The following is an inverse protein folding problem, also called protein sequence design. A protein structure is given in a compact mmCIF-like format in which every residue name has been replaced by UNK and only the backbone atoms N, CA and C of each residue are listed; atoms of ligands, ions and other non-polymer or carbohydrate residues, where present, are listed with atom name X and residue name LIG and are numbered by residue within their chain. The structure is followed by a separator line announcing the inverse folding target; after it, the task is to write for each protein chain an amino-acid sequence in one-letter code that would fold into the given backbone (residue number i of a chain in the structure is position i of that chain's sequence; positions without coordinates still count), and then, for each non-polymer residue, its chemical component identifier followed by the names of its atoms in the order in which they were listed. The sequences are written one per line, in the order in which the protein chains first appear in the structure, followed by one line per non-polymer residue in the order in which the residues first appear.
data_IF_689886544703
#
_entry.id   IF_689886544703
#
_cell.length_a   1.000
_cell.length_b   1.000
_cell.length_c   1.000
_cell.angle_alpha   90.00
_cell.angle_beta   90.00
_cell.angle_gamma   90.00
#
_symmetry.space_group_name_H-M   'P 1'
#
loop_
_entity.id
_entity.type
_entity.pdbx_description
1 polymer ?
#
# COMPACT_ATOMS: atom_id res chain seq x y z
N UNK A 1 3.73 30.79 -8.44
CA UNK A 1 4.82 29.38 -7.38
C UNK A 1 4.26 28.33 -8.20
N UNK A 2 4.91 27.63 -9.00
CA UNK A 2 4.73 26.31 -10.17
C UNK A 2 5.04 25.40 -8.96
N UNK A 3 4.47 25.08 -8.08
CA UNK A 3 5.15 23.33 -7.55
C UNK A 3 4.86 22.04 -8.77
N UNK A 4 6.01 22.37 -9.40
CA UNK A 4 6.05 20.80 -9.84
C UNK A 4 5.79 19.44 -9.56
N UNK A 5 4.47 19.33 -9.68
CA UNK A 5 3.78 17.56 -9.80
C UNK A 5 5.33 16.97 -9.87
N UNK A 6 5.92 15.94 -8.65
CA UNK A 6 6.67 15.30 -9.02
C UNK A 6 6.24 13.94 -9.85
N UNK A 7 6.91 13.90 -11.31
CA UNK A 7 6.31 12.89 -11.52
C UNK A 7 5.69 11.51 -11.18
N UNK A 8 4.54 11.58 -11.14
CA UNK A 8 4.28 10.22 -10.57
C UNK A 8 3.77 9.04 -11.31
N UNK A 9 5.07 8.33 -11.76
CA UNK A 9 5.55 7.28 -12.47
C UNK A 9 4.79 6.04 -11.45
N UNK A 10 3.28 5.75 -11.29
CA UNK A 10 2.67 4.44 -10.54
C UNK A 10 1.47 4.19 -11.62
N UNK A 11 1.51 2.51 -11.77
CA UNK A 11 2.42 1.90 -11.13
C UNK A 11 1.71 0.44 -12.39
N UNK A 12 2.25 -0.88 -12.37
CA UNK A 12 3.55 -1.53 -11.70
C UNK A 12 4.45 -2.30 -12.71
N UNK A 13 4.94 -1.70 -13.35
CA UNK A 13 6.14 -1.87 -14.77
C UNK A 13 7.00 -2.54 -13.53
N UNK A 14 7.45 -3.94 -13.50
CA UNK A 14 8.28 -4.61 -12.37
C UNK A 14 8.85 -5.27 -13.61
N UNK A 15 10.00 -5.02 -13.40
CA UNK A 15 11.34 -5.45 -14.36
C UNK A 15 11.53 -7.11 -14.60
N UNK A 16 11.68 -7.31 -15.95
CA UNK A 16 11.46 -8.44 -16.73
C UNK A 16 12.45 -9.58 -16.13
N UNK A 17 12.06 -10.66 -15.23
CA UNK A 17 12.69 -11.37 -14.91
C UNK A 17 13.07 -11.22 -13.31
N UNK A 18 12.66 -10.28 -12.97
CA UNK A 18 12.61 -10.66 -11.08
C UNK A 18 11.28 -11.73 -10.48
N UNK A 19 12.60 -12.19 -9.66
CA UNK A 19 11.72 -12.94 -8.60
C UNK A 19 10.38 -12.89 -7.64
N UNK A 20 9.29 -13.12 -8.09
CA UNK A 20 8.07 -12.41 -7.49
C UNK A 20 7.52 -13.83 -6.32
N UNK A 21 7.06 -13.27 -5.04
CA UNK A 21 7.51 -13.42 -3.94
C UNK A 21 5.91 -13.48 -3.07
N UNK A 22 5.68 -14.24 -2.41
CA UNK A 22 4.32 -14.24 -1.43
C UNK A 22 4.51 -13.92 -0.26
N UNK A 23 4.22 -12.83 0.19
CA UNK A 23 4.15 -11.82 1.57
C UNK A 23 3.05 -12.38 2.28
N UNK A 24 3.09 -12.27 3.56
CA UNK A 24 1.95 -12.23 4.43
C UNK A 24 2.61 -10.79 5.39
N UNK A 25 0.63 -10.36 5.90
CA UNK A 25 0.81 -9.21 6.81
C UNK A 25 -0.53 -9.08 7.70
N UNK A 26 -0.79 -8.42 8.34
CA UNK A 26 -1.95 -7.93 8.96
C UNK A 26 -1.72 -6.36 9.93
N UNK A 27 -2.85 -6.27 10.54
CA UNK A 27 -2.60 -5.48 11.68
C UNK A 27 -2.12 -5.94 13.11
N UNK A 28 -1.94 -5.11 14.41
CA UNK A 28 -1.05 -5.42 15.01
C UNK A 28 -2.26 -6.04 16.06
N UNK A 29 -3.69 -6.39 16.04
CA UNK A 29 -4.43 -7.01 16.98
C UNK A 29 -5.04 -8.09 16.55
N UNK A 30 -4.37 -8.89 15.03
CA UNK A 30 -4.78 -9.91 14.02
C UNK A 30 -5.94 -10.17 13.87
N UNK A 31 -6.88 -9.32 13.72
CA UNK A 31 -8.25 -9.22 13.19
C UNK A 31 -7.90 -8.63 11.94
N UNK A 32 -7.32 -8.20 11.34
CA UNK A 32 -7.05 -8.22 9.53
C UNK A 32 -5.84 -9.06 9.00
N UNK A 33 -5.69 -10.08 8.17
CA UNK A 33 -4.62 -10.86 7.90
C UNK A 33 -4.83 -10.60 6.04
N UNK A 34 -3.67 -10.70 5.72
CA UNK A 34 -3.59 -10.32 4.45
C UNK A 34 -2.27 -11.38 3.78
N UNK A 35 -2.45 -11.50 2.24
CA UNK A 35 -1.23 -12.01 1.57
C UNK A 35 -1.30 -11.05 0.25
N UNK A 36 -0.02 -10.61 -0.34
CA UNK A 36 0.13 -10.74 -1.30
C UNK A 36 1.01 -10.72 -2.26
N UNK A 37 1.92 -11.06 -3.63
CA UNK A 37 2.61 -11.18 -4.29
C UNK A 37 3.41 -10.09 -5.26
N UNK A 38 4.93 -9.94 -4.80
CA UNK A 38 5.10 -8.60 -5.38
C UNK A 38 6.55 -9.49 -5.75
N UNK A 39 7.75 -8.46 -6.57
CA UNK A 39 8.87 -8.68 -6.75
C UNK A 39 9.41 -8.80 -5.67
N UNK A 40 10.73 -9.83 -5.19
CA UNK A 40 11.60 -9.50 -3.99
C UNK A 40 12.43 -8.45 -4.06
N UNK A 41 11.69 -7.60 -2.37
CA UNK A 41 12.30 -6.23 -2.31
C UNK A 41 13.30 -6.01 -1.09
N UNK A 42 13.67 -7.15 -0.64
CA UNK A 42 14.85 -7.47 0.43
C UNK A 42 15.86 -7.39 -0.37
N UNK A 43 15.96 -7.52 -1.46
CA UNK A 43 17.45 -7.64 -2.77
C UNK A 43 17.72 -6.13 -2.90
N UNK A 44 17.15 -5.13 -2.51
CA UNK A 44 17.09 -3.64 -3.16
C UNK A 44 16.81 -3.20 -4.42
N UNK A 45 16.42 -4.36 -5.12
CA UNK A 45 16.49 -4.20 -6.61
C UNK A 45 14.74 -3.87 -6.72
N UNK A 46 14.17 -3.49 -5.71
CA UNK A 46 12.60 -2.40 -5.67
C UNK A 46 12.61 -1.89 -4.89
N UNK A 47 12.20 -0.32 -5.56
CA UNK A 47 12.28 0.72 -4.40
C UNK A 47 10.71 0.83 -3.74
N UNK A 48 11.43 0.62 -2.32
CA UNK A 48 10.29 0.99 -1.27
C UNK A 48 10.41 2.44 -1.23
N UNK A 49 9.05 2.68 -1.31
CA UNK A 49 8.23 4.30 -1.26
C UNK A 49 8.51 5.04 0.42
N UNK A 50 8.80 5.89 0.25
CA UNK A 50 8.85 6.93 1.52
C UNK A 50 8.40 8.09 0.93
N UNK A 51 7.04 8.29 1.45
CA UNK A 51 6.28 9.15 1.19
C UNK A 51 5.76 10.33 2.37
N UNK A 52 6.57 11.87 2.02
CA UNK A 52 6.79 12.74 3.05
C UNK A 52 5.51 13.82 3.27
N UNK A 53 4.45 13.55 2.52
CA UNK A 53 2.75 13.73 2.62
C UNK A 53 2.50 13.60 4.44
N UNK A 54 1.62 14.47 4.72
CA UNK A 54 1.60 14.60 6.45
C UNK A 54 1.01 13.29 7.13
N UNK A 55 0.33 12.35 6.32
CA UNK A 55 -0.38 11.38 6.58
C UNK A 55 0.47 10.18 6.68
N UNK A 56 1.75 10.22 5.51
CA UNK A 56 2.64 8.89 5.45
C UNK A 56 3.20 9.12 6.69
N UNK A 57 3.78 10.30 6.70
CA UNK A 57 4.85 10.87 8.16
C UNK A 57 4.31 11.05 9.10
N UNK A 58 3.41 11.28 10.05
CA UNK A 58 2.14 10.67 11.00
C UNK A 58 2.53 9.15 11.19
N UNK A 59 1.65 8.42 10.10
CA UNK A 59 1.75 6.87 10.25
C UNK A 59 3.12 6.06 10.32
N UNK A 60 3.92 7.11 9.57
CA UNK A 60 5.34 6.01 9.77
C UNK A 60 5.39 5.23 8.07
N UNK A 61 4.43 5.55 7.32
CA UNK A 61 4.27 4.47 6.09
C UNK A 61 5.81 4.66 5.72
N UNK A 62 6.03 3.10 5.04
CA UNK A 62 6.80 2.63 4.44
C UNK A 62 6.15 1.33 3.40
N UNK A 63 5.78 1.87 2.09
CA UNK A 63 5.30 1.17 1.35
C UNK A 63 5.58 0.54 -0.17
N UNK A 64 5.12 -0.45 -0.68
CA UNK A 64 5.11 -0.61 -2.10
C UNK A 64 3.91 -0.47 -2.80
N UNK A 65 3.92 -0.82 -4.45
CA UNK A 65 2.58 -0.81 -5.07
C UNK A 65 2.58 -2.46 -5.92
N UNK A 66 1.85 -3.03 -5.60
CA UNK A 66 1.07 -4.10 -5.87
C UNK A 66 -0.40 -4.25 -6.68
N UNK A 67 -0.46 -4.83 -8.12
CA UNK A 67 -1.52 -4.87 -8.61
C UNK A 67 -2.48 -5.41 -7.47
N UNK A 68 -4.13 -4.80 -7.35
CA UNK A 68 -5.21 -5.55 -6.50
C UNK A 68 -5.24 -6.97 -6.79
N UNK A 69 -4.95 -7.67 -7.99
CA UNK A 69 -5.49 -8.63 -8.42
C UNK A 69 -4.23 -9.88 -7.57
N UNK A 70 -3.23 -8.96 -7.47
CA UNK A 70 -1.88 -9.76 -6.17
C UNK A 70 -2.17 -9.35 -4.94
N UNK A 71 -3.18 -9.12 -4.40
CA UNK A 71 -3.55 -8.86 -3.22
C UNK A 71 -4.95 -9.69 -2.41
N UNK A 72 -4.98 -10.43 -1.49
CA UNK A 72 -6.17 -10.68 -0.80
C UNK A 72 -5.83 -10.64 0.49
N UNK A 73 -6.96 -10.45 1.34
CA UNK A 73 -7.64 -10.62 2.76
C UNK A 73 -8.08 -12.03 3.38
N UNK A 74 -6.92 -12.34 3.91
CA UNK A 74 -7.02 -13.56 3.95
C UNK A 74 -8.06 -13.74 5.74
N UNK A 75 -7.95 -12.73 6.25
CA UNK A 75 -8.54 -12.77 7.41
C UNK A 75 -9.28 -11.41 7.77
N UNK A 76 -10.48 -11.31 7.78
CA UNK A 76 -11.24 -10.09 8.12
C UNK A 76 -12.29 -9.64 6.80
N UNK A 77 -13.11 -8.53 6.85
CA UNK A 77 -13.62 -7.92 5.33
C UNK A 77 -13.00 -6.55 5.07
N UNK A 78 -13.08 -6.55 3.65
CA UNK A 78 -12.48 -5.10 3.56
C UNK A 78 -13.16 -3.71 3.90
N UNK A 79 -14.52 -4.06 3.88
CA UNK A 79 -15.83 -3.27 4.08
C UNK A 79 -15.72 -2.88 5.66
N UNK A 80 -15.13 -4.15 6.81
CA UNK A 80 -14.80 -3.67 7.92
C UNK A 80 -13.79 -2.48 8.64
N UNK A 81 -12.86 -2.26 7.27
CA UNK A 81 -12.11 -1.52 7.46
C UNK A 81 -12.15 -0.10 7.98
N UNK A 82 -11.74 0.42 8.45
CA UNK A 82 -11.64 2.22 8.41
C UNK A 82 -11.59 3.00 7.59
N UNK A 83 -11.99 3.60 6.53
CA UNK A 83 -11.58 4.24 5.67
C UNK A 83 -11.39 5.58 5.78
N UNK A 84 -10.20 6.89 5.40
CA UNK A 84 -9.67 8.04 5.64
C UNK A 84 -9.27 8.38 3.98
N UNK A 85 -9.96 9.08 3.49
CA UNK A 85 -9.79 9.91 1.85
C UNK A 85 -9.29 11.78 2.50
N UNK A 86 -8.04 11.91 2.47
CA UNK A 86 -7.53 13.75 2.35
C UNK A 86 -8.48 13.71 1.27
N UNK A 87 -9.12 15.40 1.12
CA UNK A 87 -9.63 16.16 0.30
C UNK A 87 -8.89 16.32 -0.48
N UNK A 88 -8.95 16.25 -1.75
CA UNK A 88 -8.45 16.56 -3.39
C UNK A 88 -7.14 15.44 -3.68
N UNK A 89 -7.17 14.25 -2.87
CA UNK A 89 -6.35 13.27 -3.41
C UNK A 89 -6.98 11.77 -3.81
N UNK A 90 -6.65 11.12 -4.68
CA UNK A 90 -7.53 9.69 -5.31
C UNK A 90 -6.69 8.65 -4.45
N UNK A 91 -6.30 8.71 -3.20
CA UNK A 91 -5.53 7.96 -2.65
C UNK A 91 -6.68 7.77 -0.88
N UNK A 92 -6.98 6.84 -0.72
CA UNK A 92 -7.99 6.23 0.01
C UNK A 92 -7.14 5.65 0.71
N UNK A 93 -6.76 5.58 2.06
CA UNK A 93 -6.34 5.10 3.19
C UNK A 93 -7.27 3.91 3.86
N UNK A 94 -6.75 2.63 4.15
CA UNK A 94 -8.04 1.87 4.51
C UNK A 94 -6.89 1.22 5.66
N UNK A 95 -7.31 1.56 7.24
CA UNK A 95 -7.20 1.15 8.39
C UNK A 95 -8.05 0.31 9.22
N UNK A 96 -7.26 -0.70 10.18
CA UNK A 96 -7.82 -1.56 11.43
C UNK A 96 -8.82 -0.36 12.21
N UNK A 97 -10.40 -0.94 12.69
CA UNK A 97 -10.48 -0.15 13.34
C UNK A 97 -10.33 -0.40 14.64
N UNK A 98 -9.68 -1.12 15.17
CA UNK A 98 -9.37 -1.80 16.76
C UNK A 98 -7.79 -1.31 17.07
N UNK A 99 -6.97 -0.85 16.10
CA UNK A 99 -5.93 -1.02 16.52
C UNK A 99 -4.97 -0.11 15.51
N UNK A 100 -5.38 0.65 14.94
CA UNK A 100 -5.17 1.76 14.13
C UNK A 100 -4.11 1.68 13.13
N UNK A 101 -3.53 0.17 12.97
CA UNK A 101 -3.09 -0.62 11.73
C UNK A 101 -3.46 0.02 10.46
N UNK A 102 -2.51 0.58 9.31
CA UNK A 102 -2.89 1.15 8.32
C UNK A 102 -2.70 -0.72 7.29
N UNK A 103 -3.64 -1.23 6.75
CA UNK A 103 -4.16 -2.16 6.30
C UNK A 103 -3.43 -2.26 4.47
N UNK A 104 -4.38 -1.17 3.84
CA UNK A 104 -4.08 -0.42 2.48
C UNK A 104 -3.94 0.51 1.99
N UNK A 105 -3.42 1.11 1.13
CA UNK A 105 -3.91 2.23 0.32
C UNK A 105 -3.95 2.16 -0.81
N UNK A 106 -5.79 2.39 -1.04
CA UNK A 106 -6.46 2.23 -2.46
C UNK A 106 -5.75 3.42 -3.34
N UNK A 107 -5.57 3.68 -4.36
CA UNK A 107 -5.25 4.22 -5.26
C UNK A 107 -6.43 4.20 -6.87
N UNK A 108 -7.47 5.20 -6.44
CA UNK A 108 -8.77 5.29 -7.06
C UNK A 108 -8.69 5.10 -8.81
N UNK A 109 -7.68 5.94 -9.36
CA UNK A 109 -7.11 6.04 -10.49
C UNK A 109 -6.77 4.55 -11.01
N UNK A 110 -5.81 4.26 -9.96
CA UNK A 110 -4.81 2.83 -10.53
C UNK A 110 -5.25 2.02 -9.64
N UNK A 111 -5.97 0.82 -10.50
CA UNK A 111 -6.26 -0.37 -9.34
C UNK A 111 -5.42 -1.38 -8.66
N UNK A 112 -4.72 -0.44 -7.80
CA UNK A 112 -3.24 -0.80 -7.24
C UNK A 112 -3.53 -0.61 -5.20
N UNK A 113 -2.58 -1.75 -5.09
CA UNK A 113 -2.47 -1.86 -3.51
C UNK A 113 -0.89 -1.33 -3.22
N UNK A 114 -1.32 -0.37 -2.17
CA UNK A 114 0.06 0.06 -1.66
C UNK A 114 -0.18 -0.76 -0.41
N UNK A 115 1.02 -1.52 0.00
CA UNK A 115 0.97 -2.30 1.47
C UNK A 115 2.09 -1.51 1.89
N UNK A 116 1.69 -1.77 3.49
CA UNK A 116 3.05 -0.94 4.32
C UNK A 116 3.61 -2.27 5.01
N UNK A 117 5.15 -2.26 4.89
CA UNK A 117 5.89 -2.86 5.35
C UNK A 117 6.00 -2.94 6.74
#
# INVERSE_FOLDING_TARGET
MTGTAATLEVPSDWPKDVEIKEYKGGCHCARFRFKFSHPAFENGEVKVMSCNCSICTQHGLLHIYTPESRFALTTGNIRELSVYQLPGKNTTHHFCPSCGSNIIVRNNEFREIVVNL
#
